data_IF_390305884722
#
_entry.id   IF_390305884722
#
_cell.length_a   1.000
_cell.length_b   1.000
_cell.length_c   1.000
_cell.angle_alpha   90.00
_cell.angle_beta   90.00
_cell.angle_gamma   90.00
#
_symmetry.space_group_name_H-M   'P 1'
#
loop_
_entity.id
_entity.type
_entity.pdbx_description
1 polymer ?
#
# COMPACT_ATOMS: atom_id res chain seq x y z
N UNK A 1 -32.27 17.67 21.01
CA UNK A 1 -31.59 17.31 19.83
C UNK A 1 -32.67 16.06 19.47
N UNK A 2 -32.88 15.21 18.34
CA UNK A 2 -34.02 14.08 18.04
C UNK A 2 -32.76 13.06 17.82
N UNK A 3 -32.58 11.97 19.16
CA UNK A 3 -32.10 10.63 19.51
C UNK A 3 -32.69 9.70 18.32
N UNK A 4 -32.99 9.81 17.98
CA UNK A 4 -33.38 8.62 16.16
C UNK A 4 -32.99 9.03 14.77
N UNK A 5 -32.91 10.93 15.15
CA UNK A 5 -32.21 11.00 13.87
C UNK A 5 -31.20 11.21 13.86
N UNK A 6 -30.29 11.83 14.97
CA UNK A 6 -28.76 11.75 15.40
C UNK A 6 -28.54 10.10 15.13
N UNK A 7 -28.73 9.06 15.47
CA UNK A 7 -28.21 7.67 15.28
C UNK A 7 -28.52 7.42 13.72
N UNK A 8 -29.36 8.28 12.82
CA UNK A 8 -29.42 7.82 11.71
C UNK A 8 -28.17 8.41 10.62
N UNK A 9 -27.78 9.83 11.01
CA UNK A 9 -27.10 10.26 10.63
C UNK A 9 -25.81 10.15 11.09
N UNK A 10 -25.07 9.49 12.30
CA UNK A 10 -23.93 8.76 12.29
C UNK A 10 -24.07 7.59 11.80
N UNK A 11 -25.24 6.71 11.71
CA UNK A 11 -24.80 5.64 10.81
C UNK A 11 -24.53 5.77 8.91
N UNK A 12 -25.03 6.60 8.83
CA UNK A 12 -25.36 7.05 7.31
C UNK A 12 -23.31 7.69 7.41
N UNK A 13 -23.10 8.36 8.40
CA UNK A 13 -21.25 8.82 8.31
C UNK A 13 -20.59 7.88 8.24
N UNK A 14 -20.48 6.85 9.40
CA UNK A 14 -20.22 5.46 9.40
C UNK A 14 -19.91 5.13 8.03
N UNK A 15 -21.15 4.56 7.52
CA UNK A 15 -21.00 3.91 6.03
C UNK A 15 -20.35 4.70 5.10
N UNK A 16 -20.16 6.00 5.55
CA UNK A 16 -19.50 6.87 4.28
C UNK A 16 -18.03 6.61 4.44
N UNK A 17 -17.48 6.36 5.84
CA UNK A 17 -16.04 6.48 6.43
C UNK A 17 -15.52 4.99 5.82
N UNK A 18 -16.26 3.84 6.36
CA UNK A 18 -15.80 2.88 6.36
C UNK A 18 -15.89 2.68 4.26
N UNK A 19 -16.23 2.68 3.67
CA UNK A 19 -16.55 3.10 2.25
C UNK A 19 -15.33 3.75 2.08
N UNK A 20 -14.62 5.05 2.43
CA UNK A 20 -12.95 5.47 2.28
C UNK A 20 -12.24 5.20 2.65
N UNK A 21 -12.55 4.56 4.18
CA UNK A 21 -11.45 3.41 4.28
C UNK A 21 -10.85 2.18 3.54
N UNK A 22 -12.30 1.38 2.79
CA UNK A 22 -11.96 0.58 2.01
C UNK A 22 -11.34 1.19 0.40
N UNK A 23 -11.70 2.51 0.21
CA UNK A 23 -10.74 2.73 -1.24
C UNK A 23 -9.68 2.99 -1.22
N UNK A 24 -9.09 3.76 0.17
CA UNK A 24 -7.94 4.27 0.77
C UNK A 24 -6.73 2.41 0.71
N UNK A 25 -7.40 1.51 1.37
CA UNK A 25 -7.37 0.28 1.37
C UNK A 25 -6.78 -0.53 0.15
N UNK A 26 -7.68 -0.45 -0.84
CA UNK A 26 -7.72 -0.73 -2.15
C UNK A 26 -6.56 -0.33 -3.16
N UNK A 27 -6.18 1.40 -2.68
CA UNK A 27 -5.14 2.37 -3.02
C UNK A 27 -4.23 1.60 -2.71
N UNK A 28 -3.74 1.54 -1.73
CA UNK A 28 -2.41 1.06 -0.95
C UNK A 28 -1.87 -0.19 -1.53
N UNK A 29 -3.01 -1.27 -1.61
CA UNK A 29 -2.44 -2.20 -2.26
C UNK A 29 -2.12 -2.52 -3.45
N UNK A 30 -2.76 -1.72 -4.27
CA UNK A 30 -2.41 -1.28 -5.94
C UNK A 30 -1.05 -0.48 -5.72
N UNK A 31 -0.63 0.37 -4.78
CA UNK A 31 0.46 0.82 -5.21
C UNK A 31 1.73 -0.48 -4.49
N UNK A 32 1.24 -1.06 -3.78
CA UNK A 32 2.24 -2.23 -2.84
C UNK A 32 2.50 -3.01 -4.28
N UNK A 33 1.64 -3.36 -4.98
CA UNK A 33 1.84 -4.59 -6.48
C UNK A 33 2.83 -3.70 -7.17
N UNK A 34 2.52 -2.28 -7.58
CA UNK A 34 3.65 -1.57 -8.11
C UNK A 34 4.79 -1.46 -7.86
N UNK A 35 5.02 -1.28 -6.56
CA UNK A 35 6.63 -1.03 -5.90
C UNK A 35 6.92 -2.49 -6.19
N UNK A 36 6.49 -3.84 -6.01
CA UNK A 36 7.08 -5.04 -5.54
C UNK A 36 7.62 -5.21 -7.45
N UNK A 37 6.47 -4.58 -8.22
CA UNK A 37 7.55 -5.13 -9.49
C UNK A 37 8.42 -4.08 -10.19
N UNK A 38 7.90 -3.06 -9.90
CA UNK A 38 9.48 -2.04 -9.90
C UNK A 38 10.66 -2.56 -9.08
N UNK A 39 10.53 -3.33 -7.67
CA UNK A 39 11.37 -4.35 -7.43
C UNK A 39 12.67 -5.32 -7.99
N UNK A 40 11.48 -6.08 -8.64
CA UNK A 40 11.26 -7.19 -9.15
C UNK A 40 12.73 -6.53 -10.77
N UNK A 41 11.99 -6.06 -11.18
CA UNK A 41 12.49 -5.01 -12.62
C UNK A 41 13.86 -4.40 -12.54
N UNK A 42 13.98 -4.04 -11.25
CA UNK A 42 15.43 -3.26 -10.65
C UNK A 42 16.31 -4.50 -10.59
N UNK A 43 15.67 -5.15 -9.60
CA UNK A 43 16.73 -6.64 -9.38
C UNK A 43 17.54 -7.60 -10.11
N UNK A 44 16.16 -7.49 -11.36
CA UNK A 44 16.56 -8.12 -12.93
C UNK A 44 17.40 -7.54 -13.55
N UNK A 45 17.94 -6.31 -13.87
CA UNK A 45 18.53 -5.19 -14.37
C UNK A 45 19.95 -4.96 -13.56
N UNK A 46 20.00 -4.98 -12.04
CA UNK A 46 20.81 -5.33 -10.88
C UNK A 46 21.94 -6.72 -11.46
N UNK A 47 21.21 -7.54 -11.93
CA UNK A 47 21.54 -8.85 -11.69
C UNK A 47 22.29 -9.25 -13.29
N UNK A 48 21.35 -8.78 -14.25
CA UNK A 48 22.08 -8.36 -15.81
C UNK A 48 22.83 -8.05 -15.89
N UNK A 49 23.79 -7.06 -15.42
CA UNK A 49 24.73 -6.01 -15.69
C UNK A 49 26.11 -6.69 -15.03
N UNK A 50 25.70 -7.31 -13.66
CA UNK A 50 26.65 -8.50 -13.21
C UNK A 50 26.99 -9.52 -13.59
N UNK A 51 25.95 -9.94 -14.25
CA UNK A 51 26.21 -11.09 -15.57
C UNK A 51 26.89 -10.91 -16.58
N UNK A 52 26.86 -9.54 -17.20
CA UNK A 52 27.69 -9.04 -18.56
C UNK A 52 28.66 -8.45 -17.70
N UNK A 53 29.04 -8.30 -16.83
CA UNK A 53 29.98 -7.62 -15.91
C UNK A 53 31.62 -9.20 -16.22
N UNK A 54 30.68 -9.97 -15.13
CA UNK A 54 31.45 -11.26 -15.65
C UNK A 54 31.97 -12.35 -16.90
N UNK A 55 31.00 -11.95 -17.70
CA UNK A 55 31.14 -12.27 -18.98
C UNK A 55 32.23 -11.43 -19.66
N UNK A 56 32.69 -10.41 -19.25
CA UNK A 56 32.96 -9.70 -20.15
C UNK A 56 34.79 -9.67 -19.15
N UNK A 57 34.62 -9.71 -17.91
CA UNK A 57 36.28 -10.38 -17.66
C UNK A 57 36.77 -11.45 -18.08
N UNK A 58 35.37 -12.10 -18.26
CA UNK A 58 35.97 -13.92 -18.57
C UNK A 58 36.23 -13.81 -20.01
N UNK A 59 36.00 -13.43 -20.67
CA UNK A 59 36.13 -12.97 -22.15
C UNK A 59 37.46 -12.54 -22.43
N UNK A 60 37.50 -11.09 -21.74
CA UNK A 60 39.06 -10.49 -21.44
C UNK A 60 39.97 -11.42 -21.03
N UNK A 61 39.92 -11.96 -19.90
CA UNK A 61 40.75 -12.83 -19.64
C UNK A 61 41.34 -14.19 -20.18
N UNK A 62 40.37 -14.47 -20.92
CA UNK A 62 40.47 -15.65 -22.31
C UNK A 62 41.19 -15.48 -22.92
N UNK A 63 40.80 -14.51 -23.95
CA UNK A 63 41.58 -13.46 -24.92
C UNK A 63 42.77 -12.97 -24.63
N UNK A 64 43.45 -12.15 -23.46
CA UNK A 64 44.66 -12.15 -22.74
C UNK A 64 45.46 -13.72 -22.63
N UNK A 65 45.04 -14.48 -22.37
CA UNK A 65 45.58 -15.74 -21.75
C UNK A 65 45.96 -16.36 -23.93
N UNK A 66 45.40 -16.01 -24.36
CA UNK A 66 45.23 -16.84 -25.84
C UNK A 66 46.32 -15.71 -26.92
N UNK A 67 46.50 -14.70 -26.36
CA UNK A 67 47.51 -13.88 -26.55
C UNK A 67 48.81 -13.96 -26.18
N UNK A 68 49.13 -14.13 -24.88
CA UNK A 68 50.04 -14.87 -23.93
C UNK A 68 50.62 -16.12 -24.81
N UNK A 69 49.36 -16.98 -24.95
CA UNK A 69 50.17 -18.27 -25.53
C UNK A 69 50.90 -18.40 -26.09
N UNK A 70 50.95 -17.34 -27.50
CA UNK A 70 51.59 -17.25 -28.84
C UNK A 70 52.82 -17.28 -28.51
N UNK A 71 53.62 -17.84 -29.01
CA UNK A 71 55.37 -17.79 -29.12
C UNK A 71 55.98 -16.28 -29.75
N UNK A 72 55.24 -15.34 -30.48
CA UNK A 72 55.03 -14.05 -30.52
C UNK A 72 53.66 -13.21 -30.33
N UNK A 73 53.89 -12.29 -30.05
CA UNK A 73 52.59 -11.47 -29.27
C UNK A 73 51.90 -10.19 -30.73
N UNK A 74 51.12 -10.92 -31.59
CA UNK A 74 50.61 -9.84 -32.54
C UNK A 74 49.88 -8.31 -32.13
N UNK A 75 50.55 -7.73 -32.30
CA UNK A 75 49.85 -6.16 -31.94
C UNK A 75 48.42 -6.32 -32.55
N UNK A 76 48.12 -6.65 -33.77
CA UNK A 76 46.22 -6.57 -34.36
C UNK A 76 45.57 -7.45 -33.33
N UNK A 77 46.26 -8.72 -32.85
CA UNK A 77 45.48 -9.65 -32.02
C UNK A 77 44.93 -8.63 -30.47
N UNK A 78 46.07 -7.75 -30.09
CA UNK A 78 45.87 -7.41 -28.90
C UNK A 78 45.31 -5.65 -29.10
N UNK A 79 45.37 -5.27 -30.09
CA UNK A 79 43.84 -4.31 -30.39
C UNK A 79 42.56 -4.63 -30.74
N UNK A 80 42.11 -5.96 -31.58
CA UNK A 80 41.12 -6.29 -31.67
C UNK A 80 40.49 -6.75 -30.10
N UNK A 81 41.64 -7.57 -29.10
CA UNK A 81 40.81 -8.13 -27.70
C UNK A 81 40.67 -6.67 -26.81
N UNK A 82 41.57 -5.45 -27.10
CA UNK A 82 40.81 -4.08 -26.47
C UNK A 82 39.61 -3.66 -26.96
N UNK A 83 39.88 -3.63 -28.38
CA UNK A 83 38.19 -2.99 -28.59
C UNK A 83 36.70 -4.42 -28.46
N UNK A 84 37.23 -5.47 -28.31
CA UNK A 84 36.13 -5.83 -27.97
C UNK A 84 35.78 -5.66 -26.37
N UNK A 85 36.53 -5.29 -25.38
CA UNK A 85 36.48 -5.23 -24.10
C UNK A 85 35.88 -3.68 -24.11
N UNK A 86 36.50 -2.76 -24.67
CA UNK A 86 35.63 -1.56 -24.90
C UNK A 86 34.68 -1.59 -25.14
N UNK A 87 34.09 -1.94 -26.34
CA UNK A 87 33.01 -2.14 -26.65
C UNK A 87 31.76 -2.96 -25.79
N UNK A 88 32.11 -3.95 -24.71
CA UNK A 88 31.30 -4.45 -23.74
C UNK A 88 31.33 -3.55 -22.47
N UNK A 89 32.53 -2.76 -22.43
CA UNK A 89 32.42 -1.67 -20.78
C UNK A 89 31.27 -0.74 -21.77
N UNK A 90 30.97 -0.28 -22.56
CA UNK A 90 29.99 0.79 -23.18
C UNK A 90 28.85 0.27 -22.94
N UNK A 91 28.40 -0.71 -23.57
CA UNK A 91 27.21 -1.88 -23.17
C UNK A 91 27.08 -1.72 -22.06
N UNK A 92 28.29 -1.98 -20.58
CA UNK A 92 28.03 -2.07 -19.28
C UNK A 92 27.47 -0.84 -18.52
N UNK A 93 28.13 0.27 -19.07
CA UNK A 93 27.87 1.66 -19.11
C UNK A 93 26.37 2.24 -19.05
N UNK A 94 25.57 1.37 -20.53
CA UNK A 94 24.21 1.75 -20.32
C UNK A 94 23.46 0.71 -19.74
N UNK A 95 23.76 -0.40 -19.23
CA UNK A 95 23.06 -0.87 -18.56
C UNK A 95 22.74 -0.62 -17.44
N UNK A 96 24.33 0.21 -16.75
CA UNK A 96 24.56 0.61 -15.33
C UNK A 96 23.18 1.75 -15.72
N UNK A 97 23.38 2.68 -16.08
CA UNK A 97 22.10 3.64 -16.90
C UNK A 97 20.76 3.40 -16.57
N UNK A 98 20.40 2.13 -16.85
CA UNK A 98 19.07 1.37 -17.07
C UNK A 98 18.58 1.26 -15.60
N UNK A 99 19.89 0.73 -14.46
CA UNK A 99 19.60 0.80 -12.84
C UNK A 99 19.44 1.66 -12.32
N UNK A 100 20.26 2.73 -12.55
CA UNK A 100 19.54 4.31 -12.22
C UNK A 100 18.03 4.49 -12.65
N UNK A 101 17.34 4.40 -13.97
CA UNK A 101 16.49 4.74 -13.70
C UNK A 101 15.57 4.08 -13.43
N UNK A 102 15.97 2.63 -13.40
CA UNK A 102 14.93 1.68 -12.76
C UNK A 102 15.10 2.30 -10.74
N UNK A 103 16.15 2.27 -10.31
CA UNK A 103 15.80 2.61 -9.16
C UNK A 103 15.37 4.01 -8.79
N UNK A 104 15.66 5.32 -9.63
CA UNK A 104 14.62 6.46 -9.39
C UNK A 104 13.06 5.76 -9.44
N UNK A 105 12.43 5.11 -10.83
CA UNK A 105 11.26 4.31 -10.76
C UNK A 105 10.70 3.48 -9.57
N UNK A 106 11.36 2.57 -8.69
CA UNK A 106 11.61 2.07 -7.70
C UNK A 106 10.87 3.43 -6.42
N UNK A 107 12.01 3.87 -6.15
CA UNK A 107 12.16 5.40 -5.50
C UNK A 107 10.64 6.09 -5.49
N UNK A 108 10.09 6.41 -6.56
CA UNK A 108 8.99 6.96 -6.87
C UNK A 108 7.78 6.25 -6.55
N UNK A 109 7.73 4.98 -6.90
CA UNK A 109 6.99 4.22 -6.41
C UNK A 109 6.60 3.62 -4.90
N UNK A 110 8.03 3.59 -4.39
CA UNK A 110 7.92 3.62 -3.25
C UNK A 110 7.37 4.83 -2.06
N UNK A 111 7.48 6.26 -2.96
CA UNK A 111 6.82 7.87 -2.13
C UNK A 111 5.02 7.28 -2.11
N UNK A 112 5.09 6.49 -3.39
CA UNK A 112 4.00 6.84 -3.26
C UNK A 112 2.98 5.65 -3.04
N UNK A 113 3.73 4.69 -2.22
CA UNK A 113 2.78 3.30 -1.33
C UNK A 113 3.18 4.29 0.07
N UNK A 114 4.21 4.80 0.28
CA UNK A 114 4.01 5.56 1.58
C UNK A 114 2.46 6.62 1.58
N UNK A 115 2.79 7.30 0.19
CA UNK A 115 1.52 8.21 0.88
C UNK A 115 0.13 7.67 1.04
N UNK A 116 0.02 6.47 0.05
CA UNK A 116 -1.35 5.88 -0.46
C UNK A 116 -1.46 5.40 1.94
N UNK A 117 0.20 4.67 2.16
CA UNK A 117 -0.40 4.00 3.32
C UNK A 117 -0.53 5.04 4.33
N UNK A 118 -0.13 6.46 4.60
CA UNK A 118 -0.91 7.15 5.40
C UNK A 118 -1.99 7.73 5.11
N UNK A 119 -2.52 8.02 3.96
CA UNK A 119 -4.39 8.02 3.21
C UNK A 119 -5.02 6.97 4.46
N UNK A 120 -4.40 5.89 4.02
CA UNK A 120 -4.83 4.94 4.43
C UNK A 120 -5.17 4.81 6.01
N UNK A 121 -4.27 5.43 7.04
CA UNK A 121 -4.01 5.20 8.07
C UNK A 121 -5.30 6.52 9.01
N UNK A 122 -5.22 7.54 8.10
CA UNK A 122 -6.25 8.57 8.29
C UNK A 122 -7.47 8.23 8.56
N UNK A 123 -8.08 7.61 7.10
CA UNK A 123 -9.40 7.56 6.61
C UNK A 123 -9.80 5.93 7.96
N UNK A 124 -8.99 5.41 7.82
CA UNK A 124 -9.46 3.72 9.10
C UNK A 124 -9.48 4.80 10.80
N UNK A 125 -8.78 6.05 11.03
CA UNK A 125 -8.79 6.46 11.94
C UNK A 125 -10.46 7.12 12.09
N UNK A 126 -10.83 7.53 11.01
CA UNK A 126 -12.00 8.24 10.66
C UNK A 126 -12.89 7.59 10.82
N UNK A 127 -12.50 6.75 10.34
CA UNK A 127 -13.86 4.79 10.22
C UNK A 127 -14.08 4.90 11.61
N UNK A 128 -13.00 4.60 12.65
CA UNK A 128 -13.29 4.40 13.97
C UNK A 128 -13.43 5.46 14.96
N UNK A 129 -13.72 6.92 14.92
CA UNK A 129 -14.14 7.94 15.25
C UNK A 129 -15.76 7.96 14.64
N UNK A 130 -15.92 7.51 13.87
CA UNK A 130 -17.32 7.53 13.46
C UNK A 130 -18.21 6.23 13.91
N UNK A 131 -17.19 5.52 14.10
CA UNK A 131 -17.94 4.44 15.01
C UNK A 131 -18.34 4.22 16.08
N UNK A 132 -17.62 5.20 17.03
CA UNK A 132 -17.60 5.55 18.60
C UNK A 132 -18.12 6.45 18.54
N UNK A 133 -18.60 7.50 17.24
CA UNK A 133 -20.19 8.15 17.49
C UNK A 133 -21.60 7.62 17.29
N UNK A 134 -21.57 7.09 16.09
CA UNK A 134 -22.44 6.17 16.06
C UNK A 134 -22.98 5.13 17.50
N UNK A 135 -21.70 4.69 18.17
CA UNK A 135 -22.10 3.72 19.11
C UNK A 135 -22.88 4.66 20.22
N UNK A 136 -22.53 5.73 20.06
CA UNK A 136 -22.94 6.85 21.28
C UNK A 136 -24.08 7.50 21.21
N UNK A 137 -24.29 7.48 20.04
CA UNK A 137 -26.12 7.77 19.46
C UNK A 137 -26.55 6.99 19.79
N UNK A 138 -26.84 5.10 19.23
CA UNK A 138 -27.16 3.88 19.47
C UNK A 138 -27.75 4.33 20.64
N UNK A 139 -26.81 4.39 22.08
CA UNK A 139 -27.33 3.97 23.20
C UNK A 139 -28.01 5.20 23.84
N UNK A 140 -28.04 6.39 23.08
CA UNK A 140 -28.92 7.42 23.48
C UNK A 140 -30.15 7.30 23.16
N UNK A 141 -30.46 6.85 22.02
CA UNK A 141 -31.29 6.54 21.48
C UNK A 141 -32.14 5.24 21.73
N UNK A 142 -31.35 4.24 22.42
CA UNK A 142 -31.65 3.10 23.41
C UNK A 142 -32.68 3.30 24.41
N UNK A 143 -31.99 4.42 25.34
CA UNK A 143 -31.76 4.87 26.62
C UNK A 143 -33.19 5.84 25.91
N UNK A 144 -33.83 6.95 25.22
CA UNK A 144 -34.77 7.39 25.36
C UNK A 144 -35.74 6.50 25.11
N UNK A 145 -35.78 5.24 24.18
CA UNK A 145 -36.98 4.43 23.77
C UNK A 145 -37.14 3.22 25.27
N UNK A 146 -36.28 2.99 25.99
CA UNK A 146 -36.69 2.64 27.46
C UNK A 146 -37.41 3.37 28.56
N UNK A 147 -36.69 4.79 28.69
CA UNK A 147 -37.10 5.33 29.70
C UNK A 147 -39.00 5.58 29.00
N UNK A 148 -39.37 6.08 27.20
CA UNK A 148 -40.69 5.66 27.22
C UNK A 148 -41.76 4.88 27.16
N UNK A 149 -40.96 3.42 27.15
CA UNK A 149 -41.47 2.42 27.43
C UNK A 149 -41.67 2.22 29.11
N UNK A 150 -41.09 3.04 30.35
CA UNK A 150 -41.30 2.80 31.14
C UNK A 150 -42.65 3.76 31.69
N UNK A 151 -42.07 4.51 31.00
CA UNK A 151 -43.21 5.74 31.73
C UNK A 151 -44.69 5.28 30.65
N UNK A 152 -45.19 4.74 29.46
CA UNK A 152 -45.93 3.76 29.31
C UNK A 152 -46.51 2.97 30.26
N UNK A 153 -45.33 2.13 30.74
CA UNK A 153 -45.68 0.86 31.43
C UNK A 153 -46.26 1.47 32.94
N UNK A 154 -45.93 2.45 33.34
CA UNK A 154 -46.63 2.76 34.72
C UNK A 154 -47.60 3.46 34.89
N UNK A 155 -47.97 4.44 33.82
CA UNK A 155 -49.23 4.87 33.15
C UNK A 155 -50.35 3.56 32.99
N UNK A 156 -49.77 2.13 32.55
CA UNK A 156 -50.74 1.21 32.55
C UNK A 156 -50.85 0.48 33.79
N UNK A 157 -50.22 0.97 34.55
CA UNK A 157 -50.00 0.25 36.04
C UNK A 157 -50.82 1.07 36.88
N UNK A 158 -50.79 2.44 36.69
CA UNK A 158 -51.61 3.07 37.25
C UNK A 158 -53.24 3.16 36.80
N UNK A 159 -53.06 3.36 35.62
CA UNK A 159 -54.78 3.21 35.11
C UNK A 159 -55.49 1.61 35.52
N UNK A 160 -54.75 0.34 35.60
CA UNK A 160 -55.25 -0.82 36.33
C UNK A 160 -55.58 -0.43 37.83
N UNK A 161 -54.65 0.03 38.40
CA UNK A 161 -55.07 0.31 39.75
C UNK A 161 -55.93 1.32 40.03
N UNK A 162 -56.22 2.68 39.83
CA UNK A 162 -57.86 3.17 39.84
C UNK A 162 -58.70 2.29 39.22
N UNK A 163 -58.86 1.43 38.11
CA UNK A 163 -60.18 1.25 37.62
C UNK A 163 -60.51 -0.38 38.41
N UNK A 164 -58.89 -0.83 39.31
CA UNK A 164 -59.57 -2.13 40.41
C UNK A 164 -60.13 -1.27 41.49
N UNK A 165 -59.57 -0.28 42.23
CA UNK A 165 -60.19 0.32 43.08
C UNK A 165 -61.84 1.40 42.63
N UNK A 166 -62.10 1.71 41.46
CA UNK A 166 -62.91 2.37 41.09
C UNK A 166 -64.84 0.91 40.89
N UNK A 167 -64.38 -0.36 41.09
CA UNK A 167 -64.84 -1.38 41.20
C UNK A 167 -65.19 -2.03 42.39
N UNK A 168 -64.85 -1.51 43.64
CA UNK A 168 -64.34 -1.80 44.68
C UNK A 168 -65.64 -0.79 45.24
#
# INVERSE_FOLDING_TARGET
MNPKREKKDTAALLKLRQMKAQIAAIKKAACLRQQKAAFEELRQAEKHAEDCEIARNNQASAGMRAICNKTAVNRSALEHEYANFSWATEQLKELRQIIVDKTDAHTKRLEETNKARKEHLYCENKSHQAAQLYQKAKKAHLQTLLTAESEENEEIATTRHILKSAKS
#
